data_IF_110019944495
#
_entry.id   IF_110019944495
#
_cell.length_a   1.000
_cell.length_b   1.000
_cell.length_c   1.000
_cell.angle_alpha   90.00
_cell.angle_beta   90.00
_cell.angle_gamma   90.00
#
_symmetry.space_group_name_H-M   'P 1'
#
loop_
_entity.id
_entity.type
_entity.pdbx_description
1 polymer ?
#
# COMPACT_ATOMS: atom_id res chain seq x y z
N UNK A 1 25.96 2.00 48.85
CA UNK A 1 26.05 0.39 48.15
C UNK A 1 24.97 1.01 47.00
N UNK A 2 25.72 2.11 46.04
CA UNK A 2 24.71 2.48 44.52
C UNK A 2 25.30 1.75 43.56
N UNK A 3 26.13 1.08 43.30
CA UNK A 3 26.96 0.03 41.95
C UNK A 3 26.09 -0.78 42.19
N UNK A 4 25.58 -1.51 43.07
CA UNK A 4 24.44 -3.07 42.57
C UNK A 4 22.86 -2.17 42.55
N UNK A 5 22.73 -1.13 42.37
CA UNK A 5 21.26 -0.49 41.33
C UNK A 5 21.40 0.03 39.72
N UNK A 6 22.55 0.81 39.66
CA UNK A 6 23.34 1.18 38.60
C UNK A 6 23.36 -0.45 37.17
N UNK A 7 23.50 -1.55 37.82
CA UNK A 7 23.37 -2.67 36.90
C UNK A 7 22.47 -3.16 36.37
N UNK A 8 21.40 -3.08 37.87
CA UNK A 8 19.85 -3.54 37.64
C UNK A 8 19.17 -2.70 36.39
N UNK A 9 19.41 -1.35 36.20
CA UNK A 9 18.90 -0.20 35.74
C UNK A 9 19.18 -1.00 34.66
N UNK A 10 20.53 -1.19 34.08
CA UNK A 10 21.09 -2.00 32.75
C UNK A 10 20.23 -2.58 32.26
N UNK A 11 20.35 -4.06 32.73
CA UNK A 11 19.69 -5.02 32.75
C UNK A 11 18.18 -4.81 32.08
N UNK A 12 17.18 -4.00 32.76
CA UNK A 12 16.19 -4.04 32.51
C UNK A 12 16.24 -2.72 31.28
N UNK A 13 16.67 -1.97 31.01
CA UNK A 13 16.77 -1.11 29.51
C UNK A 13 17.11 -2.20 28.40
N UNK A 14 18.01 -3.29 28.91
CA UNK A 14 18.37 -4.39 27.63
C UNK A 14 16.66 -4.92 27.60
N UNK A 15 16.35 -5.25 28.39
CA UNK A 15 14.85 -6.38 28.01
C UNK A 15 13.79 -5.26 27.42
N UNK A 16 13.95 -4.32 28.02
CA UNK A 16 12.53 -3.59 26.95
C UNK A 16 13.45 -3.10 25.72
N UNK A 17 14.22 -2.89 25.12
CA UNK A 17 14.51 -3.06 24.35
C UNK A 17 14.33 -3.93 23.11
N UNK A 18 14.48 -4.91 23.68
CA UNK A 18 14.44 -6.43 23.06
C UNK A 18 12.74 -6.40 22.45
N UNK A 19 12.04 -5.90 23.93
CA UNK A 19 10.68 -6.01 23.81
C UNK A 19 9.98 -5.15 22.49
N UNK A 20 10.48 -4.29 22.46
CA UNK A 20 9.96 -2.92 21.34
C UNK A 20 9.74 -3.89 19.66
N UNK A 21 10.48 -5.19 19.56
CA UNK A 21 10.20 -5.71 18.47
C UNK A 21 9.52 -6.27 17.71
N UNK A 22 8.30 -5.04 17.53
CA UNK A 22 6.92 -5.23 16.99
C UNK A 22 7.14 -5.72 15.81
N UNK A 23 7.11 -7.02 14.67
CA UNK A 23 6.63 -7.32 13.72
C UNK A 23 5.83 -6.77 13.31
N UNK A 24 6.06 -5.65 12.51
CA UNK A 24 4.63 -5.56 11.79
C UNK A 24 3.95 -6.61 10.98
N UNK A 25 2.76 -6.92 11.34
CA UNK A 25 1.96 -8.10 10.70
C UNK A 25 1.78 -7.13 9.30
N UNK A 26 1.98 -7.96 8.25
CA UNK A 26 1.78 -7.31 6.97
C UNK A 26 0.05 -7.73 7.13
N UNK A 27 -0.03 -6.38 6.72
CA UNK A 27 -1.88 -6.16 6.42
C UNK A 27 -2.32 -7.75 5.40
N UNK A 28 -3.33 -8.26 5.46
CA UNK A 28 -3.44 -9.44 4.69
C UNK A 28 -4.17 -8.52 3.27
N UNK A 29 -2.90 -9.00 2.45
CA UNK A 29 -3.53 -8.24 1.37
C UNK A 29 -4.83 -7.70 0.66
N UNK A 30 -5.44 -7.22 0.41
CA UNK A 30 -6.60 -6.79 0.22
C UNK A 30 -6.80 -6.88 -1.20
N UNK A 31 -7.62 -7.75 -1.84
CA UNK A 31 -7.96 -7.66 -3.16
C UNK A 31 -8.38 -6.49 -3.88
N UNK A 32 -7.89 -5.65 -4.60
CA UNK A 32 -7.85 -4.34 -5.25
C UNK A 32 -8.48 -4.70 -6.76
N UNK A 33 -9.78 -4.30 -6.53
CA UNK A 33 -10.47 -4.19 -8.06
C UNK A 33 -10.95 -2.85 -8.43
N UNK A 34 -10.49 -2.92 -9.69
CA UNK A 34 -10.97 -1.71 -10.60
C UNK A 34 -11.55 -1.67 -11.48
N UNK A 35 -12.44 -0.90 -12.25
CA UNK A 35 -13.42 -0.94 -13.58
C UNK A 35 -12.73 0.66 -14.22
N UNK A 36 -12.43 0.15 -15.53
CA UNK A 36 -12.06 0.90 -16.15
C UNK A 36 -13.08 1.20 -17.64
N UNK A 37 -13.36 2.45 -17.87
CA UNK A 37 -14.56 2.35 -18.65
C UNK A 37 -13.76 3.97 -20.26
N UNK A 38 -13.73 3.40 -21.56
CA UNK A 38 -12.91 4.48 -22.45
C UNK A 38 -14.65 4.48 -23.07
N UNK A 39 -15.13 5.59 -22.52
CA UNK A 39 -16.30 5.89 -23.27
C UNK A 39 -16.16 7.08 -24.43
N UNK A 40 -15.96 6.70 -25.41
CA UNK A 40 -16.08 8.40 -26.83
C UNK A 40 -16.80 8.14 -27.85
N UNK A 41 -18.25 7.36 -27.78
CA UNK A 41 -19.41 7.54 -28.81
C UNK A 41 -20.78 8.09 -28.09
N UNK A 42 -20.61 9.10 -27.90
CA UNK A 42 -21.99 9.39 -27.65
C UNK A 42 -22.63 9.95 -28.59
N UNK A 43 -23.96 10.21 -28.54
CA UNK A 43 -25.32 10.21 -29.47
C UNK A 43 -25.08 11.42 -29.86
N UNK A 44 -25.08 12.66 -29.21
CA UNK A 44 -25.25 14.06 -29.22
C UNK A 44 -23.85 15.08 -29.33
N UNK A 45 -22.89 14.56 -29.57
CA UNK A 45 -21.32 15.16 -29.63
C UNK A 45 -20.24 14.40 -30.57
N UNK A 46 -19.56 14.89 -30.64
CA UNK A 46 -18.82 14.29 -31.68
C UNK A 46 -17.81 13.29 -31.15
N UNK A 47 -17.60 12.62 -31.53
CA UNK A 47 -16.77 11.31 -31.08
C UNK A 47 -15.16 11.81 -30.55
N UNK A 48 -15.08 11.78 -28.66
CA UNK A 48 -14.11 11.77 -28.28
C UNK A 48 -12.82 11.26 -29.50
N UNK A 49 -11.71 11.54 -29.25
CA UNK A 49 -10.59 10.71 -30.31
C UNK A 49 -9.92 10.17 -29.93
N UNK A 50 -9.95 9.53 -28.43
CA UNK A 50 -9.00 8.61 -27.55
C UNK A 50 -9.02 8.01 -26.39
N UNK A 51 -10.38 8.00 -26.36
CA UNK A 51 -10.81 7.13 -24.69
C UNK A 51 -10.72 5.90 -25.00
N UNK A 52 -10.10 4.51 -25.94
CA UNK A 52 -10.35 3.47 -25.71
C UNK A 52 -8.38 3.55 -25.14
N UNK A 53 -7.32 3.94 -26.00
CA UNK A 53 -6.53 4.09 -25.93
C UNK A 53 -6.16 4.73 -24.18
N UNK A 54 -6.74 5.48 -23.92
CA UNK A 54 -6.56 6.30 -22.58
C UNK A 54 -7.34 5.14 -21.27
N UNK A 55 -8.14 4.31 -21.77
CA UNK A 55 -8.85 3.74 -21.01
C UNK A 55 -7.38 1.90 -20.51
N UNK A 56 -7.33 1.60 -22.13
CA UNK A 56 -5.69 0.70 -22.29
C UNK A 56 -4.51 1.40 -20.65
N UNK A 57 -4.13 2.87 -21.25
CA UNK A 57 -2.94 3.07 -20.38
C UNK A 57 -3.07 3.26 -19.12
N UNK A 58 -4.21 3.54 -18.40
CA UNK A 58 -5.14 3.63 -17.32
C UNK A 58 -4.98 2.07 -16.82
N UNK A 59 -5.51 0.86 -17.57
CA UNK A 59 -5.43 -0.50 -17.07
C UNK A 59 -4.12 -0.61 -16.97
N UNK A 60 -3.20 -1.14 -17.52
CA UNK A 60 -1.87 -0.89 -17.37
C UNK A 60 -1.01 -0.51 -16.34
N UNK A 61 -1.62 0.63 -16.22
CA UNK A 61 -1.02 1.32 -14.93
C UNK A 61 -1.41 0.68 -13.92
N UNK A 62 -2.61 0.53 -13.54
CA UNK A 62 -3.69 -0.07 -12.71
C UNK A 62 -3.08 -1.45 -12.29
N UNK A 63 -2.40 -2.19 -13.35
CA UNK A 63 -2.34 -3.78 -13.27
C UNK A 63 -0.88 -3.44 -12.58
N UNK A 64 -0.02 -2.94 -13.35
CA UNK A 64 1.32 -2.52 -12.20
C UNK A 64 1.27 -2.00 -10.88
N UNK A 65 -0.01 -1.63 -10.52
CA UNK A 65 0.37 -1.27 -8.95
C UNK A 65 -0.84 -2.41 -8.44
N UNK A 66 -0.83 -3.76 -8.74
CA UNK A 66 -1.59 -4.85 -7.97
C UNK A 66 -2.99 -4.90 -7.87
N UNK A 67 -3.72 -3.94 -9.05
CA UNK A 67 -5.37 -4.00 -9.07
C UNK A 67 -5.59 -4.98 -9.84
N UNK A 68 -6.82 -5.78 -10.20
CA UNK A 68 -7.17 -6.37 -10.84
C UNK A 68 -8.48 -5.85 -12.06
N UNK A 69 -7.76 -5.48 -13.31
CA UNK A 69 -9.25 -4.68 -13.97
C UNK A 69 -10.21 -5.73 -14.50
#
# INVERSE_FOLDING_TARGET
RPFLKTVTFFKLSLFLSMATSTSATPTKAKRKLALVMGIGKYQNIVSLSNPENDADDITSELESITFNT
#
